data_IF_658077358989
#
_entry.id   IF_658077358989
#
_cell.length_a   1.000
_cell.length_b   1.000
_cell.length_c   1.000
_cell.angle_alpha   90.00
_cell.angle_beta   90.00
_cell.angle_gamma   90.00
#
_symmetry.space_group_name_H-M   'P 1'
#
loop_
_entity.id
_entity.type
_entity.pdbx_description
1 polymer ?
#
# COMPACT_ATOMS: atom_id res chain seq x y z
N UNK A 1 17.78 13.86 8.31
CA UNK A 1 18.90 14.66 8.94
C UNK A 1 20.17 14.74 8.11
N UNK A 2 20.33 13.25 7.14
CA UNK A 2 21.78 13.70 6.23
C UNK A 2 21.53 15.13 5.12
N UNK A 3 20.08 15.04 4.98
CA UNK A 3 19.90 16.20 3.57
C UNK A 3 20.46 17.97 4.37
N UNK A 4 20.45 17.32 5.91
CA UNK A 4 20.85 19.05 5.98
C UNK A 4 22.54 19.40 5.82
N UNK A 5 23.37 18.36 5.76
CA UNK A 5 25.09 18.48 5.97
C UNK A 5 25.29 17.57 4.35
N UNK A 6 24.73 17.21 4.07
CA UNK A 6 24.91 16.81 2.34
C UNK A 6 24.20 17.77 1.15
N UNK A 7 25.37 17.72 0.04
CA UNK A 7 24.07 18.09 -1.42
C UNK A 7 22.98 17.26 -1.29
N UNK A 8 22.20 17.74 -2.40
CA UNK A 8 20.73 16.63 -2.49
C UNK A 8 21.41 15.00 -3.06
N UNK A 9 22.02 15.58 -4.26
CA UNK A 9 22.33 14.16 -5.35
C UNK A 9 23.09 13.35 -4.00
N UNK A 10 23.95 13.68 -3.42
CA UNK A 10 24.91 12.42 -2.42
C UNK A 10 23.69 11.82 -1.58
N UNK A 11 22.88 12.58 -0.88
CA UNK A 11 21.83 12.39 0.05
C UNK A 11 20.91 11.27 -0.70
N UNK A 12 20.51 11.24 -2.07
CA UNK A 12 19.53 10.79 -2.50
C UNK A 12 20.04 9.86 -3.40
N UNK A 13 21.58 9.47 -3.29
CA UNK A 13 22.44 8.22 -3.80
C UNK A 13 22.52 7.34 -2.81
N UNK A 14 22.81 7.82 -1.41
CA UNK A 14 23.14 6.97 -0.10
C UNK A 14 21.73 6.49 0.37
N UNK A 15 20.34 7.16 -0.36
CA UNK A 15 18.82 6.37 0.65
C UNK A 15 18.57 5.39 -0.59
N UNK A 16 18.72 5.90 -2.11
CA UNK A 16 18.54 4.77 -2.99
C UNK A 16 19.42 3.54 -3.04
N UNK A 17 20.90 3.43 -1.98
CA UNK A 17 21.78 2.55 -1.95
C UNK A 17 20.93 1.65 -0.70
N UNK A 18 21.10 2.42 -0.08
CA UNK A 18 19.89 1.98 1.67
C UNK A 18 18.53 1.20 1.17
N UNK A 19 17.95 1.77 0.60
CA UNK A 19 16.43 1.06 0.18
C UNK A 19 16.88 -0.19 -1.26
N UNK A 20 17.53 -0.10 -1.48
CA UNK A 20 18.02 -0.79 -2.32
C UNK A 20 18.81 -2.07 -2.37
N UNK A 21 19.87 -1.75 -1.19
CA UNK A 21 20.37 -3.03 -0.47
C UNK A 21 19.44 -4.21 0.49
N UNK A 22 18.97 -2.59 1.22
CA UNK A 22 17.05 -3.40 2.01
C UNK A 22 16.67 -4.47 1.66
N UNK A 23 16.50 -4.29 0.41
CA UNK A 23 15.40 -4.79 -0.76
C UNK A 23 16.58 -6.51 -1.05
N UNK A 24 17.31 -6.11 -1.38
CA UNK A 24 18.37 -7.67 -1.49
C UNK A 24 18.63 -8.15 -0.32
N UNK A 25 19.03 -7.52 0.71
CA UNK A 25 19.46 -8.11 1.92
C UNK A 25 18.40 -9.10 2.29
N UNK A 26 17.28 -8.54 2.48
CA UNK A 26 16.00 -9.08 3.14
C UNK A 26 15.11 -9.75 2.23
N UNK A 27 14.88 -9.71 0.86
CA UNK A 27 14.77 -10.41 -0.29
C UNK A 27 15.59 -11.95 -0.42
N UNK A 28 16.82 -11.73 -0.18
CA UNK A 28 17.68 -13.18 -0.17
C UNK A 28 17.19 -13.63 0.49
N UNK A 29 17.16 -12.82 2.02
CA UNK A 29 17.27 -13.63 3.34
C UNK A 29 16.05 -14.59 3.37
N UNK A 30 14.85 -13.81 2.86
CA UNK A 30 13.37 -14.38 2.55
C UNK A 30 13.32 -15.50 1.44
N UNK A 31 13.76 -15.39 0.71
CA UNK A 31 14.07 -16.35 -0.37
C UNK A 31 14.62 -17.77 0.22
N UNK A 32 15.83 -17.80 0.62
CA UNK A 32 16.73 -18.34 1.30
C UNK A 32 15.40 -19.43 2.62
N UNK A 33 14.72 -18.52 3.44
CA UNK A 33 14.15 -18.68 4.76
C UNK A 33 12.22 -19.42 3.46
N UNK A 34 12.24 -19.11 2.30
CA UNK A 34 11.20 -19.36 1.95
C UNK A 34 11.56 -21.07 1.16
N UNK A 35 12.72 -20.90 0.73
CA UNK A 35 13.13 -22.46 0.02
C UNK A 35 13.27 -23.68 1.28
N UNK A 36 13.81 -22.73 2.40
CA UNK A 36 13.82 -23.74 3.65
C UNK A 36 12.62 -24.47 4.08
N UNK A 37 11.20 -23.24 3.97
CA UNK A 37 10.34 -23.72 4.64
C UNK A 37 9.35 -24.38 3.60
N UNK A 38 9.46 -24.69 2.20
CA UNK A 38 9.60 -25.56 0.76
C UNK A 38 9.82 -26.87 1.48
N UNK A 39 11.01 -27.44 2.22
CA UNK A 39 11.11 -27.93 2.45
C UNK A 39 11.33 -28.77 3.87
N UNK A 40 11.08 -27.96 4.81
CA UNK A 40 10.93 -28.34 6.51
C UNK A 40 9.84 -27.41 6.74
N UNK A 41 8.78 -27.41 6.69
CA UNK A 41 7.48 -26.35 7.18
C UNK A 41 7.26 -26.59 8.76
N UNK A 42 8.27 -26.04 9.52
CA UNK A 42 8.26 -25.91 10.96
C UNK A 42 8.05 -24.31 11.40
N UNK A 43 7.50 -24.46 12.57
CA UNK A 43 6.95 -23.21 12.86
C UNK A 43 8.36 -22.24 12.96
N UNK A 44 9.32 -22.31 13.42
CA UNK A 44 10.80 -21.72 13.91
C UNK A 44 10.74 -20.84 12.52
N UNK A 45 10.94 -21.73 11.03
CA UNK A 45 11.30 -20.52 9.76
C UNK A 45 10.48 -19.82 9.59
N UNK A 46 8.78 -20.40 9.95
CA UNK A 46 7.68 -19.25 9.68
C UNK A 46 7.97 -18.30 10.68
N UNK A 47 8.44 -18.34 11.53
CA UNK A 47 9.04 -17.12 12.70
C UNK A 47 10.34 -16.17 12.19
N UNK A 48 11.29 -17.37 11.89
CA UNK A 48 11.88 -16.02 11.31
C UNK A 48 11.71 -15.13 9.91
N UNK A 49 11.01 -15.83 9.04
CA UNK A 49 10.42 -15.50 7.97
C UNK A 49 10.08 -14.14 8.35
N UNK A 50 8.94 -14.42 9.11
CA UNK A 50 8.28 -12.83 9.81
C UNK A 50 9.18 -11.68 10.57
N UNK A 51 9.79 -12.37 11.04
CA UNK A 51 11.22 -11.43 11.68
C UNK A 51 12.01 -10.79 10.28
N UNK A 52 12.42 -11.20 9.14
CA UNK A 52 13.22 -10.81 8.43
C UNK A 52 12.55 -10.12 7.61
N UNK A 53 10.86 -10.37 7.22
CA UNK A 53 10.07 -9.43 6.88
C UNK A 53 9.82 -7.70 7.97
N UNK A 54 9.34 -7.97 9.10
CA UNK A 54 9.70 -6.98 10.13
C UNK A 54 10.99 -6.16 9.82
N UNK A 55 12.49 -6.56 9.49
CA UNK A 55 14.02 -6.40 9.38
C UNK A 55 13.05 -5.39 8.17
N UNK A 56 13.17 -5.77 7.05
CA UNK A 56 12.69 -4.84 5.24
C UNK A 56 11.70 -3.92 5.85
N UNK A 57 10.69 -4.23 6.80
CA UNK A 57 9.90 -2.96 7.08
C UNK A 57 10.90 -1.91 7.88
N UNK A 58 11.32 -2.19 8.67
CA UNK A 58 12.49 -1.32 9.41
C UNK A 58 13.30 -0.69 8.53
N UNK A 59 13.79 -1.29 7.70
CA UNK A 59 15.44 -0.69 6.97
C UNK A 59 14.37 0.43 5.65
N UNK A 60 12.98 -0.15 4.98
CA UNK A 60 12.36 0.87 4.64
C UNK A 60 12.20 2.30 5.68
N UNK A 61 11.98 1.88 6.56
CA UNK A 61 11.78 3.09 7.48
C UNK A 61 12.65 3.99 7.95
N UNK A 62 13.95 3.34 7.69
CA UNK A 62 15.38 3.82 7.87
C UNK A 62 15.80 4.79 6.57
N UNK A 63 15.23 4.48 5.68
CA UNK A 63 15.38 4.59 4.41
C UNK A 63 14.96 6.16 3.87
N UNK A 64 13.58 6.15 4.30
CA UNK A 64 12.60 7.19 4.63
C UNK A 64 12.94 7.87 5.51
N UNK A 65 13.73 8.14 6.66
CA UNK A 65 14.08 8.58 7.51
C UNK A 65 15.10 9.54 6.90
N UNK A 66 15.46 9.07 6.28
CA UNK A 66 17.30 9.59 5.80
C UNK A 66 17.02 10.43 4.35
N UNK A 67 15.46 9.99 3.52
CA UNK A 67 15.49 10.37 2.25
C UNK A 67 14.58 11.81 2.53
N UNK A 68 13.49 11.64 3.64
CA UNK A 68 12.98 12.77 3.68
C UNK A 68 12.58 12.83 5.20
N UNK A 69 12.08 14.41 5.72
CA UNK A 69 13.04 15.36 6.85
C UNK A 69 11.62 15.34 7.45
N UNK A 70 10.30 15.67 6.44
CA UNK A 70 9.59 15.95 7.21
C UNK A 70 7.97 14.52 6.35
N UNK A 71 8.07 13.76 7.50
CA UNK A 71 6.94 12.50 7.33
C UNK A 71 6.34 12.91 8.48
N UNK A 72 5.03 13.36 8.02
CA UNK A 72 3.75 13.44 8.71
C UNK A 72 2.71 12.59 8.65
N UNK A 73 2.28 11.68 9.80
CA UNK A 73 1.16 10.55 10.00
C UNK A 73 0.32 10.96 10.92
N UNK A 74 -0.78 11.23 10.15
CA UNK A 74 -1.75 11.55 11.18
C UNK A 74 -2.92 10.72 11.05
N UNK A 75 -3.09 9.72 12.18
CA UNK A 75 -4.60 8.96 12.42
C UNK A 75 -5.55 9.20 13.00
N UNK A 76 -6.79 8.95 12.27
CA UNK A 76 -7.86 9.81 13.00
C UNK A 76 -8.62 8.01 13.45
N UNK A 77 -8.97 8.12 14.64
CA UNK A 77 -8.89 6.77 15.18
C UNK A 77 -7.92 5.83 15.95
N UNK A 78 -8.38 4.94 16.53
CA UNK A 78 -7.47 3.95 17.30
C UNK A 78 -6.47 2.77 16.16
N UNK A 79 -5.40 2.73 16.87
CA UNK A 79 -5.11 1.47 16.08
C UNK A 79 -3.93 0.85 16.60
N UNK A 80 -4.14 -0.66 16.48
CA UNK A 80 -3.23 -1.67 17.49
C UNK A 80 -2.71 -2.66 16.46
N UNK A 81 -1.11 -2.69 16.86
CA UNK A 81 -0.16 -3.74 15.85
C UNK A 81 -0.71 -5.21 16.11
N UNK A 82 -1.62 -5.55 17.10
CA UNK A 82 -2.07 -6.92 17.20
C UNK A 82 -3.12 -7.12 16.52
N UNK A 83 -3.69 -6.12 15.16
CA UNK A 83 -4.93 -6.22 14.95
C UNK A 83 -4.89 -6.75 13.28
N UNK A 84 -5.59 -6.68 12.51
CA UNK A 84 -6.34 -7.09 11.33
C UNK A 84 -6.70 -6.24 10.39
N UNK A 85 -6.29 -5.46 9.55
CA UNK A 85 -6.84 -4.10 8.94
C UNK A 85 -7.05 -4.48 7.15
N UNK A 86 -8.28 -3.90 6.58
CA UNK A 86 -7.67 -3.78 5.17
C UNK A 86 -7.43 -2.26 4.84
N UNK A 87 -6.21 -2.08 4.55
CA UNK A 87 -5.90 -0.84 4.33
C UNK A 87 -6.47 -0.47 2.99
N UNK A 88 -6.88 0.91 2.41
CA UNK A 88 -7.43 1.52 1.03
C UNK A 88 -6.44 2.57 0.86
N UNK A 89 -5.87 2.90 -0.39
CA UNK A 89 -5.27 4.08 -0.86
C UNK A 89 -4.96 3.81 -2.13
N UNK A 90 -4.74 5.58 -2.30
CA UNK A 90 -4.43 5.81 -3.75
C UNK A 90 -2.86 5.31 -3.77
N UNK A 91 -2.97 5.39 -4.91
CA UNK A 91 -1.39 4.55 -5.56
C UNK A 91 -0.74 5.98 -6.31
N UNK A 92 0.70 6.15 -6.19
CA UNK A 92 1.54 7.70 -7.00
C UNK A 92 2.81 7.15 -7.01
N UNK A 93 3.16 6.22 -6.01
CA UNK A 93 4.55 5.40 -6.82
C UNK A 93 4.61 4.10 -6.40
N UNK A 94 5.93 3.89 -6.20
CA UNK A 94 6.60 2.36 -5.96
C UNK A 94 6.72 2.32 -4.45
N UNK A 95 7.29 4.22 -4.31
CA UNK A 95 7.56 4.77 -2.82
C UNK A 95 6.72 4.15 -1.87
N UNK A 96 5.07 3.95 -2.16
CA UNK A 96 3.90 3.87 -1.55
C UNK A 96 3.73 2.37 -0.71
N UNK A 97 4.83 1.55 -1.17
CA UNK A 97 4.79 0.25 -0.55
C UNK A 97 6.02 0.58 1.01
N UNK A 98 7.16 1.03 0.62
CA UNK A 98 8.12 1.64 1.43
C UNK A 98 7.52 2.17 2.53
N UNK A 99 7.01 3.21 2.18
CA UNK A 99 5.83 4.29 3.16
C UNK A 99 4.74 3.68 4.06
N UNK A 100 4.22 2.79 3.61
CA UNK A 100 2.86 1.98 3.84
C UNK A 100 3.53 0.98 5.11
N UNK A 101 4.81 -0.01 4.35
CA UNK A 101 5.40 -0.66 5.04
C UNK A 101 6.34 -0.03 6.44
N UNK A 102 6.67 1.02 6.48
CA UNK A 102 7.48 1.85 7.75
C UNK A 102 6.82 2.10 8.45
N UNK A 103 5.18 1.98 8.46
CA UNK A 103 4.26 2.41 9.71
C UNK A 103 4.19 1.20 11.00
N UNK A 104 5.63 1.68 11.65
CA UNK A 104 5.49 0.73 13.44
C UNK A 104 4.04 0.69 13.90
N UNK A 105 3.05 1.55 13.91
CA UNK A 105 1.52 1.33 14.66
C UNK A 105 0.92 0.82 13.40
N UNK A 106 0.82 0.08 12.45
CA UNK A 106 -0.03 -0.78 11.94
C UNK A 106 1.00 -2.53 12.11
N UNK A 107 0.13 -3.55 11.77
CA UNK A 107 0.55 -4.56 11.73
C UNK A 107 1.42 -4.55 10.32
N UNK A 108 2.35 -5.58 10.24
CA UNK A 108 2.99 -5.80 8.87
C UNK A 108 2.41 -6.24 7.37
N UNK A 109 2.06 -5.11 6.68
CA UNK A 109 1.45 -5.30 5.15
C UNK A 109 1.63 -6.65 4.65
N UNK A 110 0.42 -7.23 3.89
CA UNK A 110 0.28 -7.96 2.99
C UNK A 110 -0.30 -7.48 1.62
N UNK A 111 0.22 -7.96 0.27
CA UNK A 111 -0.33 -7.49 -0.55
C UNK A 111 -1.41 -8.57 -1.12
N UNK A 112 -2.43 -8.18 -2.13
CA UNK A 112 -2.66 -9.06 -3.60
C UNK A 112 -1.77 -8.44 -4.42
N UNK A 113 -1.01 -9.44 -5.03
CA UNK A 113 -0.54 -9.47 -5.93
C UNK A 113 -0.70 -10.15 -7.22
N UNK A 114 -0.21 -9.16 -8.01
CA UNK A 114 -1.39 -9.92 -9.63
C UNK A 114 -0.62 -11.80 -9.73
N UNK A 115 -1.07 -12.42 -10.49
CA UNK A 115 -0.41 -13.78 -10.49
C UNK A 115 0.96 -13.84 -11.71
N UNK A 116 1.33 -12.91 -12.51
CA UNK A 116 2.74 -12.62 -12.88
C UNK A 116 3.40 -12.18 -11.97
N UNK A 117 3.26 -12.01 -10.76
CA UNK A 117 4.46 -11.63 -10.27
C UNK A 117 4.95 -12.52 -9.21
N UNK A 118 4.75 -13.82 -9.52
CA UNK A 118 4.67 -15.27 -9.08
C UNK A 118 6.54 -15.30 -10.05
N UNK A 119 6.40 -14.94 -11.09
CA UNK A 119 7.90 -15.37 -11.59
C UNK A 119 9.07 -14.51 -11.47
N UNK A 120 8.51 -13.31 -11.00
CA UNK A 120 9.72 -11.75 -10.45
C UNK A 120 10.60 -12.42 -9.18
N UNK A 121 11.97 -12.05 -9.63
CA UNK A 121 12.76 -13.11 -8.68
C UNK A 121 12.40 -12.29 -7.25
N UNK A 122 12.61 -12.53 -5.95
CA UNK A 122 12.46 -11.82 -4.71
C UNK A 122 11.02 -11.98 -4.30
N UNK A 123 10.24 -11.07 -5.37
CA UNK A 123 9.09 -11.09 -5.04
C UNK A 123 7.86 -11.94 -5.04
N UNK A 124 7.61 -13.14 -5.99
CA UNK A 124 7.13 -14.11 -5.91
C UNK A 124 7.72 -15.23 -4.35
N UNK A 125 8.83 -15.49 -4.43
CA UNK A 125 8.76 -16.65 -3.79
C UNK A 125 8.84 -16.00 -2.09
N UNK A 126 9.10 -15.07 -2.05
CA UNK A 126 9.00 -14.12 -0.45
C UNK A 126 7.03 -13.77 -0.41
N UNK A 127 6.52 -13.22 -1.63
CA UNK A 127 5.26 -13.46 -1.38
C UNK A 127 4.61 -14.98 -1.14
N UNK A 128 4.89 -15.84 -2.08
CA UNK A 128 4.44 -16.94 -1.64
C UNK A 128 4.92 -17.62 -0.20
N UNK A 129 6.13 -17.39 0.74
CA UNK A 129 6.63 -17.30 2.08
C UNK A 129 5.94 -17.31 3.20
N UNK A 130 5.25 -15.62 2.98
CA UNK A 130 4.32 -15.15 3.78
C UNK A 130 2.99 -15.11 3.62
N UNK A 131 2.42 -16.09 2.87
CA UNK A 131 0.97 -16.57 2.92
C UNK A 131 0.33 -15.38 1.80
N UNK A 132 1.00 -14.26 1.08
CA UNK A 132 0.24 -13.33 0.44
C UNK A 132 -0.50 -14.02 -0.54
N UNK A 133 -2.03 -13.75 -1.03
CA UNK A 133 -2.35 -14.19 -1.75
C UNK A 133 -2.00 -13.56 -3.58
N UNK A 134 -2.02 -14.56 -4.83
CA UNK A 134 -1.69 -14.22 -6.16
C UNK A 134 -3.06 -14.29 -6.43
N UNK A 135 -3.44 -12.75 -7.16
CA UNK A 135 -4.77 -12.80 -8.07
C UNK A 135 -4.64 -12.95 -9.03
N UNK A 136 -5.48 -13.67 -9.54
CA UNK A 136 -5.70 -13.50 -11.69
C UNK A 136 -6.72 -12.52 -11.88
N UNK A 137 -6.41 -12.02 -13.01
CA UNK A 137 -7.48 -11.22 -13.80
C UNK A 137 -7.99 -12.44 -14.48
N UNK A 138 -9.22 -12.45 -14.53
CA UNK A 138 -10.16 -13.36 -15.29
C UNK A 138 -10.77 -12.53 -16.41
N UNK A 139 -10.47 -12.10 -17.72
CA UNK A 139 -11.06 -11.71 -18.72
C UNK A 139 -12.00 -11.90 -18.91
N UNK A 140 -12.99 -10.82 -19.42
CA UNK A 140 -14.41 -11.04 -19.90
C UNK A 140 -14.70 -12.05 -21.29
N UNK A 141 -13.39 -12.33 -22.38
CA UNK A 141 -13.32 -13.15 -23.00
C UNK A 141 -12.82 -14.58 -22.62
N UNK A 142 -12.23 -14.43 -21.24
CA UNK A 142 -11.85 -16.22 -20.67
C UNK A 142 -13.00 -16.66 -19.85
N UNK A 143 -13.83 -15.73 -19.31
CA UNK A 143 -15.12 -16.03 -18.59
C UNK A 143 -15.97 -16.57 -19.43
N UNK A 144 -15.95 -16.16 -20.95
CA UNK A 144 -16.96 -16.23 -21.54
C UNK A 144 -17.18 -17.92 -22.22
N UNK A 145 -15.47 -18.15 -22.27
CA UNK A 145 -15.24 -19.42 -22.79
C UNK A 145 -15.24 -20.50 -21.40
N UNK A 146 -14.78 -20.04 -20.31
CA UNK A 146 -14.76 -20.96 -19.00
C UNK A 146 -16.03 -20.92 -18.11
N UNK A 147 -17.09 -20.70 -17.83
CA UNK A 147 -17.90 -19.89 -16.73
C UNK A 147 -17.29 -20.11 -15.26
N UNK A 148 -16.37 -22.08 -15.90
CA UNK A 148 -16.07 -22.23 -14.23
C UNK A 148 -15.03 -21.60 -13.54
N UNK A 149 -14.26 -20.47 -14.05
CA UNK A 149 -13.45 -19.30 -14.19
C UNK A 149 -13.84 -18.45 -12.60
N UNK A 150 -15.18 -18.22 -12.76
CA UNK A 150 -16.11 -17.62 -11.80
C UNK A 150 -15.80 -18.30 -10.34
N UNK A 151 -15.49 -17.74 -9.82
CA UNK A 151 -15.35 -17.55 -8.35
C UNK A 151 -13.98 -18.52 -7.70
N UNK A 152 -12.95 -19.12 -9.03
CA UNK A 152 -11.92 -20.08 -8.49
C UNK A 152 -11.08 -19.28 -7.62
N UNK A 153 -10.86 -18.04 -7.46
CA UNK A 153 -10.49 -17.22 -7.02
C UNK A 153 -10.56 -17.28 -5.60
N UNK A 154 -11.62 -16.80 -5.11
CA UNK A 154 -12.80 -16.67 -3.92
C UNK A 154 -12.15 -18.12 -3.19
N UNK A 155 -12.33 -18.86 -3.64
CA UNK A 155 -11.52 -20.41 -2.93
C UNK A 155 -9.91 -20.95 -2.59
N UNK A 156 -9.39 -20.40 -3.01
CA UNK A 156 -7.66 -20.53 -3.73
C UNK A 156 -7.46 -19.15 -2.54
N UNK A 157 -7.81 -18.57 -2.63
CA UNK A 157 -7.81 -16.99 -1.62
C UNK A 157 -8.37 -17.16 -0.12
N UNK A 158 -9.69 -17.37 0.06
CA UNK A 158 -9.72 -18.22 1.78
C UNK A 158 -8.81 -19.37 2.06
N UNK A 159 -8.24 -20.09 1.22
CA UNK A 159 -7.11 -21.16 1.04
C UNK A 159 -5.66 -20.49 1.81
N UNK A 160 -5.22 -18.91 1.28
CA UNK A 160 -4.38 -19.13 1.64
C UNK A 160 -4.36 -17.89 2.29
N UNK A 161 -5.59 -17.44 2.42
CA UNK A 161 -6.06 -16.27 4.25
C UNK A 161 -5.81 -16.95 5.73
N UNK A 162 -5.98 -18.91 5.29
CA UNK A 162 -6.52 -18.80 6.59
C UNK A 162 -4.91 -18.99 7.67
N UNK A 163 -3.88 -18.72 7.01
CA UNK A 163 -2.62 -18.50 7.85
C UNK A 163 -2.43 -17.15 7.86
N UNK A 164 -3.49 -16.19 7.66
CA UNK A 164 -3.74 -14.76 8.36
C UNK A 164 -4.31 -14.79 9.50
N UNK A 165 -5.26 -15.73 10.30
CA UNK A 165 -5.54 -15.73 11.26
C UNK A 165 -4.66 -15.79 12.58
N UNK A 166 -3.07 -16.15 11.96
CA UNK A 166 -2.29 -16.27 13.54
C UNK A 166 -1.28 -15.37 13.56
N UNK A 167 -1.28 -14.30 12.44
CA UNK A 167 -0.52 -13.32 12.67
C UNK A 167 -1.13 -12.00 12.35
N UNK A 168 -0.71 -10.64 13.36
CA UNK A 168 -1.91 -9.79 12.64
C UNK A 168 -1.39 -8.92 11.38
N UNK A 169 -1.82 -8.71 10.67
CA UNK A 169 -1.51 -8.05 9.24
C UNK A 169 -2.29 -7.52 8.51
N UNK A 170 -1.64 -5.88 7.94
CA UNK A 170 -2.59 -4.92 7.45
C UNK A 170 -2.35 -5.45 5.50
N UNK A 171 -4.09 -5.69 5.29
CA UNK A 171 -3.86 -5.73 3.80
C UNK A 171 -3.85 -4.78 2.97
N UNK A 172 -3.10 -4.57 1.83
CA UNK A 172 -2.76 -3.36 1.81
C UNK A 172 -3.41 -3.37 0.14
N UNK A 173 -4.64 -2.51 -0.07
CA UNK A 173 -5.12 -2.08 -1.30
C UNK A 173 -4.91 -1.20 -1.96
N UNK A 174 -4.36 -0.93 -3.13
CA UNK A 174 -4.05 -0.14 -3.97
C UNK A 174 -5.57 0.43 -5.04
N UNK A 175 -6.11 0.73 -4.81
CA UNK A 175 -7.82 0.50 -5.19
C UNK A 175 -8.23 1.15 -6.33
N UNK A 176 -7.41 2.33 -6.93
CA UNK A 176 -6.65 2.96 -8.20
C UNK A 176 -6.44 1.34 -9.52
N UNK A 177 -5.67 0.34 -8.74
CA UNK A 177 -5.07 -0.99 -9.47
C UNK A 177 -4.10 -0.28 -10.23
N UNK A 178 -3.05 1.03 -10.12
CA UNK A 178 -2.51 1.56 -11.17
C UNK A 178 -2.27 2.75 -10.11
N UNK A 179 -0.48 3.33 -10.92
CA UNK A 179 -0.44 4.05 -9.98
C UNK A 179 -0.94 5.34 -10.82
N UNK A 180 -1.20 6.51 -10.14
CA UNK A 180 -1.12 7.93 -11.21
C UNK A 180 -0.63 8.52 -11.65
N UNK A 181 -1.00 8.51 -13.01
CA UNK A 181 -0.49 9.94 -13.82
C UNK A 181 -1.57 10.68 -14.72
N UNK A 182 -1.21 11.96 -14.90
CA UNK A 182 -1.62 13.01 -15.79
C UNK A 182 -2.67 11.61 -16.88
N UNK A 183 -1.95 11.23 -17.53
CA UNK A 183 -2.88 10.70 -18.50
C UNK A 183 -3.05 9.99 -18.42
N UNK A 184 -2.95 9.21 -17.34
CA UNK A 184 -3.87 8.01 -16.86
C UNK A 184 -5.42 8.42 -16.37
N UNK A 185 -5.17 9.98 -15.57
CA UNK A 185 -6.16 10.10 -15.03
C UNK A 185 -7.31 11.48 -16.61
N UNK A 186 -6.73 11.42 -17.75
CA UNK A 186 -7.10 12.30 -18.72
C UNK A 186 -7.92 11.03 -19.58
N UNK A 187 -6.66 10.02 -19.66
CA UNK A 187 -7.25 8.54 -20.40
C UNK A 187 -8.36 8.32 -19.87
N UNK A 188 -8.97 7.92 -18.45
CA UNK A 188 -9.89 7.06 -18.15
C UNK A 188 -11.29 8.33 -17.74
N UNK A 189 -10.99 9.84 -18.34
CA UNK A 189 -11.75 11.23 -17.36
C UNK A 189 -12.46 10.70 -16.70
N UNK A 190 -11.09 11.49 -15.43
CA UNK A 190 -11.49 11.16 -13.92
C UNK A 190 -12.58 12.07 -13.25
N UNK A 191 -13.43 11.60 -12.62
CA UNK A 191 -14.04 13.25 -12.01
C UNK A 191 -13.37 13.25 -10.91
N UNK A 192 -12.36 12.79 -10.33
CA UNK A 192 -11.62 13.25 -8.80
C UNK A 192 -10.58 14.02 -9.78
N UNK A 193 -10.32 15.36 -9.06
CA UNK A 193 -9.26 15.97 -9.36
C UNK A 193 -8.28 15.52 -8.88
N UNK A 194 -7.90 14.61 -7.55
CA UNK A 194 -6.16 14.38 -7.78
C UNK A 194 -6.11 12.43 -7.35
N UNK A 195 -7.02 11.93 -8.02
CA UNK A 195 -7.40 10.50 -7.97
C UNK A 195 -8.03 10.06 -9.62
N UNK A 196 -7.47 8.08 -9.74
CA UNK A 196 -7.78 7.82 -10.48
C UNK A 196 -9.02 7.27 -9.86
N UNK A 197 -9.80 6.51 -11.18
CA UNK A 197 -11.17 5.70 -10.72
C UNK A 197 -11.33 4.77 -9.83
N UNK A 198 -10.99 4.41 -9.00
CA UNK A 198 -11.68 3.26 -8.02
C UNK A 198 -11.80 2.31 -8.44
N UNK A 199 -11.26 0.86 -8.29
CA UNK A 199 -11.70 -0.70 -8.49
C UNK A 199 -12.61 -1.34 -7.76
N UNK A 200 -13.44 -1.44 -7.84
CA UNK A 200 -14.42 -1.69 -6.53
C UNK A 200 -14.30 -3.33 -6.24
N UNK A 201 -13.49 -4.38 -7.37
CA UNK A 201 -13.62 -5.51 -7.12
C UNK A 201 -12.25 -6.18 -6.29
N UNK A 202 -11.41 -6.13 -6.37
CA UNK A 202 -10.63 -6.14 -5.41
C UNK A 202 -10.40 -5.87 -4.02
N UNK A 203 -11.06 -4.51 -3.54
CA UNK A 203 -11.69 -4.19 -2.04
C UNK A 203 -13.15 -5.14 -1.96
N UNK A 204 -13.98 -5.40 -2.50
CA UNK A 204 -15.05 -6.18 -2.36
C UNK A 204 -14.51 -7.62 -2.31
N UNK A 205 -13.78 -8.09 -3.39
CA UNK A 205 -13.10 -9.54 -3.19
C UNK A 205 -12.75 -10.19 -1.69
N UNK A 206 -11.68 -9.02 -0.81
CA UNK A 206 -11.16 -8.99 0.33
C UNK A 206 -12.18 -9.28 1.35
N UNK A 207 -13.00 -8.31 1.75
CA UNK A 207 -13.95 -8.28 2.33
C UNK A 207 -14.80 -9.39 2.19
N UNK A 208 -15.29 -9.94 1.16
CA UNK A 208 -16.05 -11.21 0.97
C UNK A 208 -15.19 -12.60 1.87
N UNK A 209 -13.52 -12.40 1.51
CA UNK A 209 -13.43 -13.58 1.95
C UNK A 209 -12.64 -13.36 3.26
N UNK A 210 -12.55 -12.11 3.89
CA UNK A 210 -11.79 -11.95 5.23
C UNK A 210 -12.89 -10.99 5.95
N UNK A 211 -14.23 -11.11 5.40
CA UNK A 211 -14.45 -9.63 6.46
C UNK A 211 -14.03 -10.30 8.32
N UNK A 212 -14.73 -11.18 8.57
CA UNK A 212 -14.81 -12.24 9.76
C UNK A 212 -12.93 -11.71 10.51
N UNK A 213 -12.26 -11.76 9.71
CA UNK A 213 -11.31 -11.36 10.19
C UNK A 213 -10.33 -9.93 10.74
N UNK A 214 -11.04 -8.74 9.66
CA UNK A 214 -10.91 -7.60 10.36
C UNK A 214 -11.06 -7.48 11.27
N UNK A 215 -10.28 -6.33 11.81
CA UNK A 215 -11.13 -5.49 13.07
C UNK A 215 -11.83 -4.29 12.48
N UNK A 216 -10.70 -3.65 11.63
CA UNK A 216 -11.25 -2.36 10.82
C UNK A 216 -11.12 -2.32 9.45
N UNK A 217 -11.32 -0.88 8.77
CA UNK A 217 -10.44 -0.98 7.50
C UNK A 217 -9.76 0.47 7.69
N UNK A 218 -9.18 0.87 7.30
CA UNK A 218 -8.25 1.80 7.36
C UNK A 218 -7.99 2.48 5.40
N UNK A 219 -9.35 3.41 5.68
CA UNK A 219 -8.71 4.76 4.58
C UNK A 219 -7.56 5.40 4.58
N UNK A 220 -6.47 5.37 4.06
CA UNK A 220 -5.41 5.46 3.90
C UNK A 220 -5.12 6.87 2.54
N UNK A 221 -4.25 8.09 2.44
CA UNK A 221 -4.39 8.91 1.55
C UNK A 221 -3.02 9.46 1.73
N UNK A 222 -2.15 9.28 0.57
CA UNK A 222 -0.77 9.21 0.38
C UNK A 222 -0.70 10.79 -0.25
N UNK A 223 0.48 11.78 0.19
CA UNK A 223 0.34 12.81 -0.57
C UNK A 223 1.90 13.10 -0.38
N UNK A 224 2.72 13.30 -1.58
CA UNK A 224 3.68 13.71 -1.57
C UNK A 224 4.27 15.13 -2.07
N UNK A 225 5.40 15.51 -1.38
CA UNK A 225 5.85 16.87 -2.13
C UNK A 225 7.56 17.06 -1.98
N UNK A 226 7.81 17.96 -3.53
CA UNK A 226 9.15 17.93 -3.81
C UNK A 226 9.35 18.68 -4.78
N UNK A 227 10.50 18.68 -5.61
CA UNK A 227 10.84 19.53 -6.76
C UNK A 227 10.19 18.91 -7.88
N UNK A 228 9.74 17.81 -8.02
CA UNK A 228 8.38 17.54 -9.16
C UNK A 228 7.44 16.84 -8.89
N UNK A 229 6.15 16.38 -9.54
CA UNK A 229 5.49 15.53 -9.71
C UNK A 229 6.42 14.09 -9.33
N UNK A 230 7.48 13.61 -9.98
CA UNK A 230 8.08 12.24 -9.67
C UNK A 230 8.26 12.20 -8.82
N UNK A 231 7.95 11.54 -7.74
CA UNK A 231 8.41 11.29 -6.45
C UNK A 231 9.32 10.18 -6.04
N UNK A 232 9.53 9.03 -7.41
CA UNK A 232 10.66 8.47 -7.39
C UNK A 232 11.63 9.22 -7.86
N UNK A 233 11.86 10.13 -8.52
CA UNK A 233 12.78 10.90 -9.39
C UNK A 233 13.77 11.93 -7.72
N UNK A 234 12.41 12.46 -7.09
CA UNK A 234 12.43 13.28 -5.79
C UNK A 234 13.71 12.43 -5.03
N UNK A 235 12.97 11.11 -4.31
CA UNK A 235 13.37 10.60 -3.42
C UNK A 235 14.82 10.07 -3.95
N UNK A 236 15.27 9.61 -5.11
CA UNK A 236 17.15 9.28 -5.61
C UNK A 236 17.67 10.32 -5.67
N UNK A 237 17.31 11.52 -6.29
CA UNK A 237 17.73 12.92 -6.39
C UNK A 237 17.93 13.87 -4.86
N UNK A 238 17.14 13.30 -4.18
CA UNK A 238 17.24 13.96 -1.76
C UNK A 238 16.19 15.25 -2.66
N UNK A 239 15.75 14.99 -3.99
CA UNK A 239 14.85 16.26 -3.53
C UNK A 239 13.61 16.05 -3.23
N UNK A 240 12.87 15.15 -2.22
CA UNK A 240 12.13 14.94 -1.78
C UNK A 240 11.54 15.34 -0.32
N UNK A 241 10.89 16.91 -0.04
CA UNK A 241 10.64 17.16 0.94
C UNK A 241 9.39 16.75 1.93
N UNK A 242 8.74 16.24 1.71
CA UNK A 242 7.63 15.66 2.44
C UNK A 242 6.75 14.66 2.10
N UNK A 243 6.34 13.52 2.92
CA UNK A 243 5.56 12.77 2.62
C UNK A 243 4.02 12.67 4.07
N UNK A 244 2.84 13.27 3.43
CA UNK A 244 2.01 13.42 4.35
C UNK A 244 0.91 11.52 3.83
N UNK A 245 0.82 11.11 5.04
CA UNK A 245 0.07 9.93 5.30
C UNK A 245 -1.24 10.41 6.02
N UNK A 246 -2.03 10.36 5.60
CA UNK A 246 -3.65 10.39 6.62
C UNK A 246 -4.17 8.79 6.40
N UNK A 247 -4.64 8.88 8.04
CA UNK A 247 -5.23 7.12 8.23
C UNK A 247 -6.77 7.80 8.56
N UNK A 248 -7.52 7.48 8.27
CA UNK A 248 -9.31 7.13 9.02
C UNK A 248 -9.56 5.82 9.27
N UNK A 249 -9.57 5.24 10.69
CA UNK A 249 -10.13 4.05 10.89
C UNK A 249 -11.58 4.17 10.70
N UNK A 250 -12.24 2.85 9.88
CA UNK A 250 -13.46 2.96 10.17
C UNK A 250 -14.20 1.45 10.10
N UNK A 251 -15.14 1.36 11.04
CA UNK A 251 -15.87 0.21 11.22
C UNK A 251 -16.17 -0.71 9.73
N UNK A 252 -15.53 -1.74 9.64
CA UNK A 252 -16.53 -2.59 8.32
C UNK A 252 -17.78 -2.86 8.83
N UNK A 253 -18.95 -2.49 7.80
CA UNK A 253 -20.13 -2.48 8.15
C UNK A 253 -20.76 -3.18 7.00
N UNK A 254 -22.02 -3.60 7.18
CA UNK A 254 -22.91 -4.81 6.68
C UNK A 254 -23.22 -4.52 5.35
N UNK A 255 -23.18 -3.41 5.04
CA UNK A 255 -22.89 -2.78 3.59
C UNK A 255 -22.11 -2.92 2.58
N UNK A 256 -20.76 -3.19 3.74
CA UNK A 256 -19.46 -3.90 2.57
C UNK A 256 -19.38 -5.13 2.30
N UNK A 257 -19.87 -5.87 2.97
CA UNK A 257 -20.26 -7.25 3.03
C UNK A 257 -21.69 -8.20 1.66
N UNK A 258 -21.15 -8.71 1.22
CA UNK A 258 -21.83 -9.10 0.22
C UNK A 258 -20.73 -9.71 -0.94
N UNK A 259 -21.85 -10.57 -2.14
CA UNK A 259 -21.07 -11.23 -2.93
C UNK A 259 -20.98 -10.39 -4.30
N UNK A 260 -19.80 -9.65 -4.55
CA UNK A 260 -19.79 -8.83 -5.75
C UNK A 260 -19.51 -9.31 -7.19
N UNK A 261 -19.36 -10.58 -7.55
CA UNK A 261 -19.54 -11.53 -8.31
C UNK A 261 -20.68 -11.94 -8.88
N UNK A 262 -22.14 -12.19 -7.85
CA UNK A 262 -23.14 -13.03 -8.11
C UNK A 262 -24.90 -11.82 -8.10
N UNK A 263 -24.15 -10.72 -6.85
CA UNK A 263 -25.41 -10.34 -6.33
C UNK A 263 -25.19 -8.83 -7.77
N UNK A 264 -26.23 -8.45 -8.24
CA UNK A 264 -25.81 -7.51 -9.01
C UNK A 264 -26.14 -5.98 -8.42
N UNK A 265 -27.14 -6.33 -7.62
CA UNK A 265 -27.58 -4.54 -6.58
C UNK A 265 -26.33 -4.54 -5.41
N UNK A 266 -25.64 -5.43 -4.92
CA UNK A 266 -24.82 -5.34 -3.88
C UNK A 266 -23.84 -4.59 -4.72
N UNK A 267 -23.29 -5.11 -5.71
CA UNK A 267 -22.23 -4.55 -6.58
C UNK A 267 -22.15 -3.17 -7.12
N UNK A 268 -23.37 -2.65 -7.14
CA UNK A 268 -23.75 -1.55 -7.62
C UNK A 268 -23.99 -0.22 -6.19
N UNK A 269 -24.78 -0.77 -5.43
CA UNK A 269 -24.51 -0.23 -3.87
C UNK A 269 -22.60 -0.38 -3.55
N UNK A 270 -21.70 -1.10 -3.33
CA UNK A 270 -20.71 -1.14 -3.44
C UNK A 270 -19.86 0.13 -4.20
N UNK A 271 -20.48 -0.22 -5.23
CA UNK A 271 -19.77 1.18 -6.05
C UNK A 271 -19.89 2.28 -6.15
N UNK A 272 -21.71 2.50 -5.94
CA UNK A 272 -21.69 3.63 -4.96
C UNK A 272 -20.77 4.04 -4.13
N UNK A 273 -20.94 3.55 -2.73
CA UNK A 273 -20.34 3.27 -1.92
C UNK A 273 -18.76 4.08 -1.63
N UNK A 274 -18.25 3.40 -2.66
CA UNK A 274 -16.64 3.59 -2.84
C UNK A 274 -16.39 4.56 -3.85
N UNK A 275 -17.22 4.87 -4.33
CA UNK A 275 -17.28 6.54 -5.05
C UNK A 275 -17.31 7.70 -4.37
N UNK A 276 -18.25 7.22 -3.22
CA UNK A 276 -18.79 8.47 -2.34
C UNK A 276 -17.23 8.57 -1.23
N UNK A 277 -17.17 7.46 -0.88
CA UNK A 277 -15.47 7.45 -0.01
C UNK A 277 -14.23 8.25 -0.87
N UNK A 278 -14.51 7.88 -2.44
CA UNK A 278 -13.03 8.28 -3.09
C UNK A 278 -13.52 9.93 -3.31
N UNK A 279 -15.25 10.84 -3.22
CA UNK A 279 -15.04 11.66 -2.89
C UNK A 279 -14.98 12.12 -2.10
N UNK A 280 -14.52 11.84 -0.89
CA UNK A 280 -14.64 12.70 0.30
C UNK A 280 -13.00 12.36 0.17
N UNK A 281 -12.37 11.29 -0.23
CA UNK A 281 -10.64 11.65 -0.20
C UNK A 281 -10.53 12.67 -1.20
N UNK A 282 -10.95 12.89 -2.62
CA UNK A 282 -10.19 13.66 -2.98
C UNK A 282 -10.68 15.05 -2.29
N UNK A 283 -11.28 15.37 -1.89
CA UNK A 283 -11.47 16.62 -0.84
C UNK A 283 -10.54 16.85 0.25
N UNK A 284 -10.22 16.21 0.86
CA UNK A 284 -9.29 15.61 1.60
C UNK A 284 -7.66 16.09 0.92
N UNK A 285 -7.80 15.63 0.00
CA UNK A 285 -6.41 15.58 -0.52
C UNK A 285 -6.23 17.12 -1.44
N UNK A 286 -7.02 17.82 -1.50
CA UNK A 286 -7.28 19.31 -1.81
C UNK A 286 -7.11 20.24 -1.04
N UNK A 287 -7.64 19.78 -0.04
CA UNK A 287 -7.45 20.26 1.56
C UNK A 287 -5.60 20.45 2.07
N UNK A 288 -4.94 19.21 1.80
CA UNK A 288 -3.65 18.76 1.99
C UNK A 288 -2.56 19.62 0.82
N UNK A 289 -2.81 19.68 -0.34
CA UNK A 289 -2.70 20.51 -1.01
C UNK A 289 -2.31 21.75 -0.89
N UNK A 290 -3.60 22.47 -0.48
CA UNK A 290 -3.81 23.78 -0.80
C UNK A 290 -2.69 23.83 0.87
N UNK A 291 -3.03 23.17 2.04
CA UNK A 291 -1.92 23.47 3.22
C UNK A 291 -0.72 23.79 2.53
N UNK A 292 -0.17 22.67 1.66
CA UNK A 292 1.23 22.68 1.56
C UNK A 292 1.75 23.65 0.77
N UNK A 293 0.98 24.57 -0.39
CA UNK A 293 1.02 25.37 -1.40
C UNK A 293 1.12 26.58 -0.08
N UNK A 294 0.27 27.12 0.99
CA UNK A 294 0.22 27.65 1.95
C UNK A 294 1.94 28.24 2.30
N UNK A 295 2.46 26.63 2.83
CA UNK A 295 3.06 27.05 3.76
C UNK A 295 4.11 26.68 3.19
N UNK A 296 4.86 26.96 1.28
CA UNK A 296 6.04 27.36 0.69
C UNK A 296 5.19 29.09 0.85
N UNK A 297 4.51 29.72 0.51
CA UNK A 297 4.42 31.27 0.59
C UNK A 297 4.62 31.75 1.39
N UNK A 298 5.05 30.90 2.79
CA UNK A 298 5.47 31.91 3.95
C UNK A 298 6.91 32.00 3.87
N UNK A 299 7.30 32.82 3.73
CA UNK A 299 9.03 33.56 4.01
C UNK A 299 9.42 33.40 5.52
N UNK A 300 10.13 32.63 5.96
CA UNK A 300 10.81 32.42 7.36
C UNK A 300 11.25 34.23 7.49
N UNK A 301 10.51 34.15 8.39
CA UNK A 301 10.16 36.24 9.02
C UNK A 301 11.94 35.68 9.47
N UNK A 302 12.55 37.49 8.73
CA UNK A 302 14.30 37.85 8.66
C UNK A 302 14.06 38.03 10.18
N UNK A 303 14.87 37.38 11.13
CA UNK A 303 15.45 37.77 12.22
C UNK A 303 15.83 39.24 12.07
N UNK A 304 14.85 40.27 12.44
CA UNK A 304 15.54 42.24 12.21
C UNK A 304 16.05 41.63 13.67
N UNK A 305 17.22 41.57 13.78
CA UNK A 305 17.63 41.84 14.81
C UNK A 305 18.15 43.29 14.65
N UNK A 306 18.03 44.03 16.51
CA UNK A 306 17.51 45.45 16.58
C UNK A 306 19.14 46.30 16.57
#
# INVERSE_FOLDING_TARGET
MLKKWLPNWLNGLIVGCVLFANLIIFGALVLTLGLVKLVLPIPVVGKLLHSAYKGWCKGNRLGLWLGCNNIKVNISGEVNANSWYLLISNHISWLDIAVLSSLDALPAPKFFLKDELKYVPFIGTGAWAMGMPFMKRVTKAQLAKNPNLKGLDVERTKRSCRNFRHHPTTIVNFVEGTRFTAQKHQHQQSPFQHLLKPKAGGIAFALEVLNEQFDAMLNTSLVYSGQSDHVCRNILKGELESIHITIEVMPINTQMIGSYQTDKAFRAQFQQYLNNLWTVKDKQLSAIHIQQASTELTPSKEIEIP
#
